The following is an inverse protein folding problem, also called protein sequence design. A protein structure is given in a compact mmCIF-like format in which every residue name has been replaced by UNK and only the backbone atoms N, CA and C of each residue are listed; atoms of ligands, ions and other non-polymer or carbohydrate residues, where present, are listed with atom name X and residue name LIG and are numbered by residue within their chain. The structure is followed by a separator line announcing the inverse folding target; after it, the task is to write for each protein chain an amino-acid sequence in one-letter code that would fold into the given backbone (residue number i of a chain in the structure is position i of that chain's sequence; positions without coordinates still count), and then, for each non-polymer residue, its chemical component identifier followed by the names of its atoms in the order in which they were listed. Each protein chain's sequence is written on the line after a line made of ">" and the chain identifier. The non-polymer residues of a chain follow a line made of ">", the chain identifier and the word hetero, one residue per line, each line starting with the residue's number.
data_IF_564419413828
#
_entry.id   IF_564419413828
#
_cell.length_a   1.000
_cell.length_b   1.000
_cell.length_c   1.000
_cell.angle_alpha   90.00
_cell.angle_beta   90.00
_cell.angle_gamma   90.00
#
_symmetry.space_group_name_H-M   'P 1'
#
loop_
_entity.id
_entity.type
_entity.pdbx_description
1 polymer ?
#
# COMPACT_ATOMS: atom_id res chain seq x y z
N UNK A 1 -7.42 4.60 -15.68
CA UNK A 1 -6.26 3.41 -14.55
C UNK A 1 -7.46 2.34 -13.76
N UNK A 2 -7.19 1.14 -13.88
CA UNK A 2 -8.58 0.35 -13.30
C UNK A 2 -7.75 0.22 -11.79
N UNK A 3 -8.47 0.82 -10.71
CA UNK A 3 -8.16 -0.41 -9.73
C UNK A 3 -9.27 -1.41 -8.80
N UNK A 4 -7.97 -2.03 -8.49
CA UNK A 4 -8.45 -3.35 -7.93
C UNK A 4 -8.38 -3.52 -6.48
N UNK A 5 -9.70 -3.85 -5.23
CA UNK A 5 -8.96 -4.21 -3.89
C UNK A 5 -9.03 -5.71 -3.51
N UNK A 6 -7.87 -5.76 -2.98
CA UNK A 6 -8.22 -7.50 -2.35
C UNK A 6 -8.82 -6.95 -1.08
N UNK A 7 -9.44 -7.82 -0.51
CA UNK A 7 -9.70 -7.78 0.93
C UNK A 7 -9.33 -9.45 1.69
N UNK A 8 -8.82 -9.08 3.16
CA UNK A 8 -8.43 -10.23 4.03
C UNK A 8 -9.60 -10.29 4.41
N UNK A 9 -10.29 -11.22 4.90
CA UNK A 9 -12.19 -11.07 5.31
C UNK A 9 -12.16 -12.02 7.00
N UNK A 10 -11.87 -11.98 8.17
CA UNK A 10 -12.04 -12.66 9.09
C UNK A 10 -10.65 -13.14 9.30
N UNK A 11 -9.57 -12.88 9.39
CA UNK A 11 -8.68 -12.43 9.65
C UNK A 11 -8.47 -11.55 11.10
N UNK A 12 -8.18 -12.24 12.46
CA UNK A 12 -7.45 -11.84 13.25
C UNK A 12 -6.21 -12.15 13.53
N UNK A 13 -5.46 -10.56 13.14
CA UNK A 13 -4.11 -9.97 13.39
C UNK A 13 -3.60 -10.25 14.32
N UNK A 14 -2.38 -10.96 14.39
CA UNK A 14 -2.28 -11.60 16.01
C UNK A 14 -0.57 -11.34 16.02
N UNK A 15 0.30 -10.11 17.30
CA UNK A 15 1.72 -10.06 16.86
C UNK A 15 2.45 -11.77 17.80
N UNK A 16 3.33 -11.63 17.28
CA UNK A 16 4.24 -12.49 18.09
C UNK A 16 4.22 -12.32 19.21
N UNK A 17 3.33 -11.82 20.55
CA UNK A 17 3.04 -12.20 21.35
C UNK A 17 1.71 -12.28 21.69
N UNK A 18 1.00 -12.87 20.55
CA UNK A 18 -0.98 -13.47 20.55
C UNK A 18 -1.36 -12.04 21.01
N UNK A 19 -0.82 -10.93 20.93
CA UNK A 19 -2.38 -9.73 21.37
C UNK A 19 -2.58 -9.18 19.93
N UNK A 20 -3.74 -8.89 20.03
CA UNK A 20 -4.34 -8.88 18.82
C UNK A 20 -4.65 -6.71 18.76
N UNK A 21 -5.15 -6.86 17.57
CA UNK A 21 -5.00 -5.56 17.20
C UNK A 21 -5.81 -4.41 18.34
N UNK A 22 -6.87 -5.04 19.06
CA UNK A 22 -7.46 -3.48 19.70
C UNK A 22 -6.68 -3.43 21.02
N UNK A 23 -5.78 -4.67 21.48
CA UNK A 23 -4.86 -4.48 22.74
C UNK A 23 -3.78 -3.38 22.50
N UNK A 24 -3.23 -3.91 21.00
CA UNK A 24 -1.92 -3.26 21.03
C UNK A 24 -2.72 -1.60 20.45
N UNK A 25 -3.85 -1.29 19.98
CA UNK A 25 -4.27 -0.35 19.92
C UNK A 25 -4.54 0.84 21.40
N UNK A 26 -4.49 0.15 22.47
CA UNK A 26 -4.42 0.88 23.82
C UNK A 26 -3.18 1.41 24.41
N UNK A 27 -1.83 0.63 23.87
CA UNK A 27 -1.41 0.19 24.62
C UNK A 27 0.22 1.97 24.52
N UNK A 28 -0.02 2.04 23.55
CA UNK A 28 0.76 3.07 23.11
C UNK A 28 0.25 4.60 22.79
N UNK A 29 1.25 5.36 24.00
CA UNK A 29 1.18 6.80 24.42
C UNK A 29 0.93 8.15 23.63
N UNK A 30 1.47 7.66 22.59
CA UNK A 30 1.83 8.81 21.96
C UNK A 30 1.22 8.47 19.97
N UNK A 31 0.21 9.76 19.71
CA UNK A 31 -0.56 9.84 18.59
C UNK A 31 -0.08 9.22 17.04
N UNK A 32 0.92 9.79 17.07
CA UNK A 32 1.09 9.49 15.52
C UNK A 32 2.54 8.00 15.85
N UNK A 33 3.00 7.51 17.12
CA UNK A 33 4.00 6.70 17.23
C UNK A 33 2.87 5.65 17.26
N UNK A 34 1.61 5.63 18.00
CA UNK A 34 0.32 4.55 17.57
C UNK A 34 0.11 4.50 16.47
N UNK A 35 -0.43 5.47 15.26
CA UNK A 35 -0.74 4.91 13.79
C UNK A 35 0.44 4.12 13.52
N UNK A 36 1.49 4.36 13.43
CA UNK A 36 2.80 3.57 12.53
C UNK A 36 2.93 2.56 13.35
N UNK A 37 2.68 2.31 14.83
CA UNK A 37 2.95 0.55 15.21
C UNK A 37 1.62 0.22 14.83
N UNK A 38 0.37 0.60 15.20
CA UNK A 38 -0.73 -0.20 14.30
C UNK A 38 -0.91 -0.53 12.91
N UNK A 39 0.14 0.07 12.27
CA UNK A 39 -0.09 -0.08 10.82
C UNK A 39 1.34 -1.48 10.77
N UNK A 40 2.56 -0.85 10.83
CA UNK A 40 3.35 -2.10 11.54
C UNK A 40 2.69 -3.10 11.96
N UNK A 41 2.00 -3.44 12.56
CA UNK A 41 1.41 -4.44 13.41
C UNK A 41 0.40 -4.96 12.21
N UNK A 42 -0.62 -4.26 11.38
CA UNK A 42 -0.97 -5.03 10.40
C UNK A 42 -0.24 -5.40 9.27
N UNK A 43 0.68 -4.78 8.83
CA UNK A 43 1.40 -5.35 7.61
C UNK A 43 2.19 -6.05 7.83
N UNK A 44 3.21 -6.35 9.41
CA UNK A 44 4.02 -7.52 9.97
C UNK A 44 3.28 -9.18 10.01
N UNK A 45 1.98 -8.69 9.75
CA UNK A 45 0.64 -10.10 9.96
C UNK A 45 0.90 -10.92 8.62
N UNK A 46 0.95 -11.95 9.46
CA UNK A 46 1.67 -13.61 7.88
C UNK A 46 0.70 -13.38 7.45
N UNK A 47 -0.81 -13.20 7.96
CA UNK A 47 -2.03 -13.36 6.70
C UNK A 47 -1.98 -12.43 5.63
N UNK A 48 -1.47 -11.46 6.33
CA UNK A 48 -1.46 -9.92 5.16
C UNK A 48 -0.25 -10.38 4.07
N UNK A 49 0.86 -10.95 4.47
CA UNK A 49 2.05 -11.42 3.71
C UNK A 49 1.81 -12.22 2.73
N UNK A 50 1.08 -13.51 3.46
CA UNK A 50 0.42 -14.14 2.44
C UNK A 50 -0.36 -14.34 1.31
N UNK A 51 -1.54 -13.31 1.70
CA UNK A 51 -2.06 -12.76 0.60
C UNK A 51 -1.54 -12.05 -0.25
N UNK A 52 -0.59 -11.10 -0.36
CA UNK A 52 0.12 -10.45 -1.21
C UNK A 52 0.82 -11.62 -1.99
N UNK A 53 1.69 -12.62 -1.54
CA UNK A 53 2.73 -13.17 -1.75
C UNK A 53 1.77 -14.25 -3.17
N UNK A 54 0.41 -15.15 -2.45
CA UNK A 54 -0.48 -15.57 -2.83
C UNK A 54 -0.96 -14.98 -4.29
N UNK A 55 -1.23 -14.17 -4.16
CA UNK A 55 -2.33 -12.86 -5.37
C UNK A 55 -1.14 -12.86 -6.89
N UNK A 56 0.49 -12.50 -6.05
CA UNK A 56 1.38 -12.64 -6.81
C UNK A 56 2.17 -13.86 -7.55
N UNK A 57 2.27 -15.03 -6.85
CA UNK A 57 3.02 -16.03 -7.24
C UNK A 57 2.56 -17.07 -8.12
N UNK A 58 0.54 -16.86 -8.02
CA UNK A 58 -0.78 -17.45 -8.63
C UNK A 58 -1.44 -16.73 -9.44
N UNK A 59 -1.85 -15.31 -9.13
CA UNK A 59 -1.91 -14.38 -10.29
C UNK A 59 -1.00 -14.00 -11.60
N UNK A 60 -2.60 -13.80 -12.37
CA UNK A 60 -2.86 -13.77 -13.76
C UNK A 60 -2.80 -12.16 -13.96
N UNK A 61 -1.75 -11.81 -14.85
CA UNK A 61 -2.08 -10.35 -15.13
C UNK A 61 -3.65 -9.68 -15.25
N UNK A 62 -3.78 -8.41 -14.95
CA UNK A 62 -5.09 -7.69 -15.51
C UNK A 62 -5.85 -7.61 -16.48
N UNK A 63 -4.33 -7.34 -17.93
CA UNK A 63 -5.12 -7.46 -18.97
C UNK A 63 -4.43 -8.02 -19.93
N UNK A 64 -3.79 -9.57 -19.65
CA UNK A 64 -3.49 -10.77 -20.10
C UNK A 64 -3.71 -12.21 -19.71
N UNK A 65 -3.66 -13.01 -19.95
CA UNK A 65 -3.52 -14.70 -19.56
C UNK A 65 -2.10 -14.76 -19.14
N UNK A 66 -0.46 -13.92 -18.95
CA UNK A 66 0.24 -14.29 -18.80
C UNK A 66 0.34 -14.31 -16.69
N UNK A 67 1.08 -15.19 -16.23
CA UNK A 67 1.52 -14.83 -14.95
C UNK A 67 1.70 -13.32 -14.77
N UNK A 68 1.79 -12.64 -12.99
CA UNK A 68 1.99 -11.69 -13.18
C UNK A 68 3.82 -11.99 -12.83
N UNK A 69 4.41 -12.92 -12.36
CA UNK A 69 5.95 -13.09 -12.05
C UNK A 69 6.46 -12.39 -13.80
N UNK A 70 5.53 -13.30 -14.41
CA UNK A 70 6.36 -13.22 -15.86
C UNK A 70 6.38 -11.49 -16.63
N UNK A 71 5.05 -11.25 -16.08
CA UNK A 71 5.18 -9.81 -15.96
C UNK A 71 6.05 -8.78 -15.46
N UNK A 72 5.97 -9.08 -14.45
CA UNK A 72 6.51 -8.45 -13.42
C UNK A 72 5.99 -7.68 -12.69
N UNK A 73 6.33 -6.99 -11.26
CA UNK A 73 5.03 -6.14 -10.56
C UNK A 73 6.00 -5.50 -9.66
N UNK A 74 5.34 -4.28 -9.34
CA UNK A 74 5.70 -3.09 -8.63
C UNK A 74 4.80 -3.02 -7.35
N UNK A 75 6.07 -2.94 -6.04
CA UNK A 75 5.32 -3.20 -4.45
C UNK A 75 5.51 -1.79 -3.52
N UNK A 76 4.75 -1.49 -3.72
CA UNK A 76 4.60 -0.02 -2.50
C UNK A 76 4.74 -0.51 -0.98
N UNK A 77 5.71 -0.32 -0.35
CA UNK A 77 5.62 -0.93 1.58
C UNK A 77 6.37 0.79 1.79
N UNK A 78 5.91 1.24 2.81
CA UNK A 78 6.18 2.51 3.54
C UNK A 78 7.06 2.14 4.57
N UNK A 79 7.02 0.92 5.22
CA UNK A 79 7.98 0.56 6.61
C UNK A 79 9.37 -0.18 6.40
N UNK A 80 10.35 0.39 6.48
CA UNK A 80 11.83 -0.62 5.76
C UNK A 80 12.28 -2.07 7.10
N UNK A 81 11.10 -2.00 7.65
CA UNK A 81 11.17 -3.07 8.55
C UNK A 81 10.00 -4.14 7.81
N UNK A 82 8.70 -4.12 7.26
CA UNK A 82 7.88 -4.60 6.51
C UNK A 82 8.49 -5.14 5.21
N UNK A 83 9.18 -4.07 4.25
CA UNK A 83 10.10 -4.05 3.05
C UNK A 83 10.96 -5.22 3.36
N UNK A 84 11.55 -5.30 4.63
CA UNK A 84 12.68 -6.20 4.84
C UNK A 84 12.12 -7.93 4.93
N UNK A 85 11.10 -7.89 5.90
CA UNK A 85 10.04 -9.12 5.90
C UNK A 85 9.44 -9.16 4.72
N UNK A 86 8.76 -9.02 3.64
CA UNK A 86 8.43 -9.20 2.81
C UNK A 86 9.28 -9.70 1.52
N UNK A 87 10.60 -9.00 1.18
CA UNK A 87 11.83 -9.80 0.61
C UNK A 87 12.21 -10.96 0.78
N UNK A 88 12.07 -11.27 2.38
CA UNK A 88 12.68 -12.62 2.91
C UNK A 88 11.61 -13.92 2.34
N UNK A 89 10.43 -13.26 2.72
CA UNK A 89 9.20 -14.15 2.09
C UNK A 89 9.43 -14.65 0.57
N UNK A 90 9.39 -13.66 -0.17
CA UNK A 90 9.51 -13.94 -1.38
C UNK A 90 10.38 -14.49 -1.91
N UNK A 91 11.69 -14.70 -0.87
CA UNK A 91 13.28 -14.67 -1.42
C UNK A 91 13.11 -16.76 -0.97
N UNK A 92 12.52 -16.94 0.39
CA UNK A 92 12.08 -18.42 0.67
C UNK A 92 11.01 -19.07 -0.34
N UNK A 93 10.50 -18.52 -1.21
CA UNK A 93 9.71 -19.19 -2.39
C UNK A 93 10.82 -19.45 -3.48
N UNK A 94 11.55 -18.40 -3.60
CA UNK A 94 12.52 -19.00 -4.79
C UNK A 94 12.36 -17.93 -5.69
N UNK A 95 11.87 -16.42 -5.44
CA UNK A 95 11.74 -15.58 -6.19
C UNK A 95 12.89 -14.34 -5.57
N UNK A 96 13.69 -13.89 -6.82
CA UNK A 96 14.24 -12.75 -6.39
C UNK A 96 13.70 -11.57 -6.67
N UNK A 97 14.17 -10.93 -5.77
CA UNK A 97 13.31 -9.36 -5.32
C UNK A 97 14.64 -7.95 -5.53
N UNK A 98 14.04 -6.81 -5.92
CA UNK A 98 14.83 -5.98 -5.53
C UNK A 98 14.00 -5.01 -4.91
N UNK A 99 15.20 -4.31 -4.16
CA UNK A 99 14.17 -3.08 -3.02
C UNK A 99 14.80 -2.05 -3.49
N UNK A 100 14.51 -1.61 -3.36
CA UNK A 100 14.59 0.17 -3.92
C UNK A 100 14.08 1.18 -2.33
N UNK A 101 15.02 1.61 -1.70
CA UNK A 101 14.69 2.66 -0.81
C UNK A 101 15.63 3.72 -0.44
N UNK A 102 15.29 4.85 0.19
CA UNK A 102 16.05 5.93 0.36
C UNK A 102 17.34 5.91 0.51
N UNK A 103 18.05 4.50 1.07
CA UNK A 103 19.52 4.24 1.20
C UNK A 103 20.07 4.10 0.04
N UNK A 104 19.41 3.21 -0.75
CA UNK A 104 19.82 2.91 -2.31
C UNK A 104 20.24 3.77 -3.26
N UNK A 105 21.38 3.26 -3.75
CA UNK A 105 22.52 4.47 -4.36
C UNK A 105 22.05 5.15 -5.79
N UNK A 106 21.86 6.11 -6.16
CA UNK A 106 21.12 6.35 -7.29
C UNK A 106 21.96 5.76 -8.33
N UNK A 107 22.83 5.13 -8.58
CA UNK A 107 23.61 4.38 -9.61
C UNK A 107 22.65 2.85 -9.85
N UNK A 108 22.48 2.27 -8.30
CA UNK A 108 22.10 1.02 -8.08
C UNK A 108 20.49 1.43 -8.68
N UNK A 109 20.08 2.32 -8.03
CA UNK A 109 18.74 2.65 -8.63
C UNK A 109 18.34 2.32 -10.31
N UNK A 110 19.47 2.85 -10.85
CA UNK A 110 19.44 3.04 -12.39
C UNK A 110 19.64 1.79 -12.83
N UNK A 111 20.81 0.79 -12.33
CA UNK A 111 20.76 -0.53 -12.77
C UNK A 111 19.55 -1.31 -12.63
N UNK A 112 18.94 -1.50 -11.25
CA UNK A 112 17.93 -2.37 -10.93
C UNK A 112 16.47 -1.95 -11.86
N UNK A 113 16.65 -0.45 -12.44
CA UNK A 113 15.60 -0.05 -13.38
C UNK A 113 15.85 -0.60 -14.80
N UNK A 114 16.94 -0.97 -14.87
CA UNK A 114 17.19 -1.00 -16.17
C UNK A 114 16.95 -3.01 -16.33
N UNK A 115 17.48 -3.35 -15.36
CA UNK A 115 17.40 -5.04 -15.77
C UNK A 115 16.38 -5.74 -14.86
N UNK A 116 15.07 -4.76 -14.17
CA UNK A 116 13.92 -5.12 -13.94
C UNK A 116 12.61 -5.06 -15.65
N UNK A 117 13.47 -4.42 -16.38
CA UNK A 117 12.89 -3.59 -18.14
C UNK A 117 13.22 -5.26 -18.59
N UNK A 118 14.92 -5.69 -18.49
CA UNK A 118 15.24 -6.29 -19.79
C UNK A 118 15.39 -8.01 -18.78
N UNK A 119 15.22 -8.23 -17.74
CA UNK A 119 15.90 -9.39 -17.19
C UNK A 119 14.28 -10.17 -16.73
N UNK A 120 14.53 -11.51 -17.69
CA UNK A 120 12.99 -12.22 -17.63
C UNK A 120 12.76 -12.73 -15.79
N UNK A 121 14.14 -13.32 -14.79
CA UNK A 121 13.97 -13.71 -13.70
C UNK A 121 13.92 -12.63 -12.52
N UNK A 122 13.77 -11.26 -12.75
CA UNK A 122 13.82 -10.22 -11.95
C UNK A 122 12.66 -9.58 -11.66
N UNK A 123 11.36 -10.56 -11.25
CA UNK A 123 10.13 -9.66 -11.93
C UNK A 123 9.03 -9.17 -10.66
N UNK A 124 9.46 -9.14 -9.18
CA UNK A 124 9.25 -7.84 -8.38
C UNK A 124 10.31 -6.99 -7.68
N UNK A 125 9.59 -5.92 -7.99
CA UNK A 125 10.24 -4.84 -7.25
C UNK A 125 9.70 -4.01 -6.45
N UNK A 126 10.37 -3.80 -4.88
CA UNK A 126 9.45 -3.41 -3.74
C UNK A 126 9.93 -1.69 -3.74
N UNK A 127 9.42 -1.07 -3.80
CA UNK A 127 10.12 0.42 -3.39
C UNK A 127 9.47 1.51 -2.48
N UNK A 128 9.99 1.63 -1.50
CA UNK A 128 9.90 2.88 -0.55
C UNK A 128 9.39 4.16 -0.97
N UNK A 129 8.95 5.35 0.15
CA UNK A 129 8.66 6.01 0.25
C UNK A 129 9.50 7.45 -0.23
N UNK A 130 10.86 6.90 0.03
CA UNK A 130 11.99 7.68 0.02
C UNK A 130 12.75 7.22 -1.63
N UNK A 131 11.91 6.13 -2.46
CA UNK A 131 12.69 5.62 -3.73
C UNK A 131 12.25 6.71 -4.82
N UNK A 132 11.32 7.28 -4.26
CA UNK A 132 10.58 8.42 -5.35
C UNK A 132 11.15 9.04 -6.26
N UNK A 133 11.94 9.54 -6.35
CA UNK A 133 13.12 10.90 -6.75
C UNK A 133 13.82 10.34 -7.91
N UNK A 134 13.61 10.31 -9.19
CA UNK A 134 14.26 9.33 -10.26
C UNK A 134 14.32 8.25 -10.85
N UNK A 135 12.95 7.71 -10.36
CA UNK A 135 13.19 6.37 -11.21
C UNK A 135 11.70 6.34 -11.86
N UNK A 136 12.34 5.22 -13.52
CA UNK A 136 12.10 5.23 -14.46
C UNK A 136 11.52 3.11 -14.02
N UNK A 137 10.40 3.06 -13.70
CA UNK A 137 10.34 1.70 -13.63
C UNK A 137 9.05 0.82 -14.92
N UNK A 138 9.98 1.13 -15.77
CA UNK A 138 8.81 0.96 -17.49
C UNK A 138 8.60 -0.69 -17.47
N UNK A 139 8.92 -1.58 -16.59
CA UNK A 139 8.55 -3.00 -17.33
C UNK A 139 7.37 -3.50 -17.01
N UNK A 140 6.71 -3.03 -16.50
CA UNK A 140 5.36 -3.42 -15.92
C UNK A 140 4.50 -2.43 -16.13
N UNK A 141 2.66 -2.78 -15.79
CA UNK A 141 1.63 -1.89 -15.61
C UNK A 141 0.90 -2.14 -14.36
N UNK A 142 1.35 -3.21 -13.99
CA UNK A 142 0.66 -3.42 -12.51
C UNK A 142 1.56 -3.26 -10.99
N UNK A 143 0.76 -2.36 -10.35
CA UNK A 143 1.00 -2.27 -8.95
C UNK A 143 0.60 -2.80 -7.73
N UNK A 144 1.02 -2.91 -6.75
CA UNK A 144 0.36 -3.50 -5.78
C UNK A 144 0.79 -2.52 -4.77
N UNK A 145 -0.32 -1.92 -3.88
CA UNK A 145 0.19 -0.99 -2.60
C UNK A 145 0.00 -2.00 -1.78
N UNK A 146 1.25 -2.74 -1.13
CA UNK A 146 0.84 -3.39 0.30
C UNK A 146 0.71 -1.97 1.49
N UNK A 147 1.02 -1.06 1.29
CA UNK A 147 0.42 0.28 2.32
C UNK A 147 -0.10 1.50 1.52
N UNK A 148 -0.64 2.41 2.07
CA UNK A 148 -1.11 3.79 1.35
C UNK A 148 -0.61 4.57 1.73
N UNK A 149 0.14 5.42 0.60
CA UNK A 149 0.78 6.73 1.24
C UNK A 149 -0.23 7.76 2.37
N UNK A 150 0.17 8.02 2.72
CA UNK A 150 -0.76 9.11 4.18
C UNK A 150 -1.04 10.35 3.59
N UNK A 151 -0.75 10.71 1.90
CA UNK A 151 -1.31 11.99 1.01
C UNK A 151 -1.09 11.96 0.14
N UNK A 152 -2.34 12.58 -1.01
CA UNK A 152 -2.77 12.68 -2.07
C UNK A 152 -1.49 13.33 -3.18
N UNK A 153 -0.73 14.15 -2.56
CA UNK A 153 0.47 14.39 -3.20
C UNK A 153 1.68 13.32 -3.45
N UNK A 154 2.01 12.67 -2.27
CA UNK A 154 2.48 11.15 -2.40
C UNK A 154 2.19 10.32 -3.11
N UNK A 155 0.18 9.62 -2.78
CA UNK A 155 0.06 8.86 -3.67
C UNK A 155 0.27 9.11 -5.25
N UNK A 156 -0.24 10.63 -5.76
CA UNK A 156 -0.04 11.07 -7.16
C UNK A 156 1.59 10.76 -7.40
N UNK A 157 2.49 11.31 -6.76
CA UNK A 157 3.88 11.11 -6.99
C UNK A 157 4.14 10.08 -7.47
N UNK A 158 3.92 8.84 -6.39
CA UNK A 158 4.36 7.45 -6.65
C UNK A 158 3.55 7.08 -7.88
N UNK A 159 2.32 6.92 -7.85
CA UNK A 159 1.90 6.43 -9.21
C UNK A 159 2.11 7.39 -10.37
N UNK A 160 2.78 8.89 -10.69
CA UNK A 160 3.12 9.38 -11.53
C UNK A 160 4.23 8.71 -12.15
N UNK A 161 5.33 8.48 -11.23
CA UNK A 161 6.86 8.12 -11.67
C UNK A 161 6.25 6.71 -11.84
N UNK A 162 5.34 5.41 -11.72
CA UNK A 162 5.43 4.57 -12.36
C UNK A 162 4.30 4.71 -13.86
N UNK A 163 3.98 5.52 -13.71
CA UNK A 163 2.55 5.73 -14.99
C UNK A 163 3.52 6.64 -15.84
N UNK A 164 5.05 7.00 -16.10
CA UNK A 164 5.65 7.42 -16.85
C UNK A 164 5.65 6.71 -18.18
N UNK A 165 5.32 5.62 -17.65
CA UNK A 165 5.29 4.53 -18.78
C UNK A 165 3.66 4.36 -19.00
N UNK A 166 2.66 4.84 -18.92
CA UNK A 166 1.31 5.20 -19.19
C UNK A 166 1.44 5.49 -20.67
N UNK A 167 2.15 6.30 -21.52
CA UNK A 167 1.78 6.84 -22.55
C UNK A 167 2.51 5.26 -23.93
N UNK A 168 3.46 4.52 -22.79
CA UNK A 168 3.45 2.97 -23.81
C UNK A 168 2.32 2.72 -23.55
N UNK A 169 2.12 2.38 -22.97
CA UNK A 169 0.63 1.07 -22.37
C UNK A 169 -0.74 1.60 -23.25
N UNK A 170 -0.75 3.12 -22.89
CA UNK A 170 -1.82 3.70 -23.52
C UNK A 170 -1.83 3.80 -25.24
N UNK A 171 -0.80 4.37 -25.88
CA UNK A 171 -0.61 3.24 -26.77
C UNK A 171 -0.65 2.33 -27.37
N UNK A 172 -0.48 1.52 -27.06
CA UNK A 172 -0.37 -0.29 -26.98
C UNK A 172 -2.29 -0.20 -27.00
N UNK A 173 -2.41 0.61 -25.70
CA UNK A 173 -4.06 0.13 -25.72
C UNK A 173 -4.28 -0.59 -24.49
N UNK A 174 -3.53 -0.42 -23.40
CA UNK A 174 -3.13 -1.21 -21.80
C UNK A 174 -3.62 -0.38 -20.93
N UNK A 175 -4.68 -0.82 -20.15
CA UNK A 175 -4.21 0.24 -19.13
C UNK A 175 -2.91 -0.20 -18.02
N UNK A 176 -3.01 0.57 -17.11
CA UNK A 176 -2.33 0.66 -15.78
C UNK A 176 -3.63 0.01 -14.65
N UNK A 177 -2.88 -0.71 -13.95
CA UNK A 177 -3.72 -1.41 -12.89
C UNK A 177 -3.08 -1.76 -11.49
N UNK A 178 -3.56 -0.88 -10.89
CA UNK A 178 -3.40 -0.58 -9.11
C UNK A 178 -4.40 -1.37 -8.40
N UNK A 179 -3.21 -2.08 -7.72
CA UNK A 179 -4.03 -3.20 -6.67
C UNK A 179 -3.85 -3.32 -4.87
N UNK A 180 -5.16 -2.76 -4.51
CA UNK A 180 -4.30 -2.13 -3.45
C UNK A 180 -5.04 -3.81 -2.05
N UNK A 181 -3.83 -3.77 -1.39
CA UNK A 181 -3.62 -5.43 -0.09
C UNK A 181 -4.46 -4.50 1.18
N UNK A 182 -5.39 -4.85 1.53
CA UNK A 182 -6.31 -4.52 2.72
C UNK A 182 -6.70 -5.53 3.33
N UNK A 183 -6.15 -5.53 4.68
CA UNK A 183 -6.93 -6.30 5.95
C UNK A 183 -8.11 -5.32 6.07
N UNK A 184 -9.28 -6.10 6.40
CA UNK A 184 -10.53 -5.46 6.89
C UNK A 184 -10.56 -5.52 8.56
N UNK A 185 -11.18 -4.55 8.99
CA UNK A 185 -11.72 -3.57 10.40
C UNK A 185 -9.96 -3.44 10.97
N UNK A 186 -9.13 -3.09 9.98
CA UNK A 186 -7.80 -1.92 10.41
C UNK A 186 -7.61 -0.39 9.94
N UNK A 187 -6.50 0.18 10.00
CA UNK A 187 -6.61 1.22 9.22
C UNK A 187 -6.47 1.20 7.53
N UNK A 188 -5.92 -0.02 6.75
CA UNK A 188 -6.07 0.02 5.41
C UNK A 188 -7.27 0.20 5.29
N UNK A 189 -8.30 -0.11 5.87
CA UNK A 189 -9.90 0.23 5.12
C UNK A 189 -9.84 1.81 5.01
N UNK A 190 -9.28 2.47 5.91
CA UNK A 190 -9.89 4.05 5.55
C UNK A 190 -9.05 5.05 5.32
N UNK A 191 -7.61 4.45 5.23
CA UNK A 191 -6.80 5.12 4.12
C UNK A 191 -7.32 5.46 2.55
N UNK A 192 -7.74 4.54 1.53
CA UNK A 192 -8.25 4.49 0.58
C UNK A 192 -9.09 6.32 0.42
N UNK A 193 -10.26 5.73 1.70
CA UNK A 193 -11.56 6.53 1.98
C UNK A 193 -10.88 8.01 2.00
N UNK A 194 -9.86 8.36 3.03
CA UNK A 194 -9.46 9.72 3.63
C UNK A 194 -8.59 9.81 2.28
N UNK A 195 -7.92 9.09 1.63
CA UNK A 195 -6.96 9.93 0.12
C UNK A 195 -7.59 10.23 -0.66
N UNK A 196 -8.88 9.90 -1.05
CA UNK A 196 -10.04 10.48 -1.90
C UNK A 196 -10.88 11.63 -1.70
N UNK A 197 -11.01 11.48 -0.42
CA UNK A 197 -11.56 12.86 0.56
C UNK A 197 -10.78 14.10 0.46
N UNK A 198 -9.44 13.91 1.15
CA UNK A 198 -7.98 15.10 0.97
C UNK A 198 -8.24 15.53 -0.78
N UNK A 199 -8.12 14.48 -1.74
CA UNK A 199 -7.90 14.62 -3.40
C UNK A 199 -9.13 15.72 -3.47
N UNK A 200 -10.47 15.06 -3.12
CA UNK A 200 -11.57 16.07 -3.18
C UNK A 200 -11.59 17.38 -2.89
N UNK A 201 -11.22 17.44 -1.24
CA UNK A 201 -10.94 18.70 -0.75
C UNK A 201 -9.43 19.80 -1.66
N UNK A 202 -8.58 18.91 -1.91
CA UNK A 202 -7.85 19.39 -2.51
C UNK A 202 -8.20 20.72 -3.76
N UNK A 203 -9.21 19.54 -4.77
CA UNK A 203 -9.38 20.18 -5.69
C UNK A 203 -10.23 21.42 -5.80
N UNK A 204 -11.70 21.42 -4.58
CA UNK A 204 -12.18 21.98 -4.20
C UNK A 204 -11.47 23.28 -3.62
N UNK A 205 -10.31 23.47 -2.73
CA UNK A 205 -9.61 24.83 -2.86
C UNK A 205 -8.96 24.78 -3.81
N UNK A 206 -8.45 24.24 -5.01
CA UNK A 206 -7.91 24.53 -6.25
C UNK A 206 -8.77 25.81 -6.71
N UNK A 207 -9.57 24.85 -6.84
CA UNK A 207 -11.35 26.35 -7.69
C UNK A 207 -11.97 27.39 -6.79
N UNK A 208 -11.62 27.08 -5.67
CA UNK A 208 -12.44 28.48 -4.69
C UNK A 208 -11.79 29.54 -4.68
N UNK A 209 -12.43 30.50 -4.23
CA UNK A 209 -11.65 31.59 -4.57
C UNK A 209 -11.21 32.34 -3.35
N UNK A 210 -11.86 31.57 -2.28
CA UNK A 210 -11.45 32.11 -0.42
C UNK A 210 -11.74 30.43 0.29
N UNK A 211 -10.99 29.69 1.23
CA UNK A 211 -11.64 28.42 1.38
C UNK A 211 -11.09 28.92 3.33
N UNK A 212 -12.15 28.96 4.09
CA UNK A 212 -11.83 28.77 5.72
C UNK A 212 -11.24 27.28 6.18
N UNK A 213 -9.90 27.26 6.46
CA UNK A 213 -9.82 26.27 6.93
C UNK A 213 -9.62 25.52 8.28
N UNK A 214 -10.19 26.27 8.95
CA UNK A 214 -10.32 26.37 10.21
C UNK A 214 -11.61 25.06 10.71
N UNK A 215 -10.68 24.08 11.00
CA UNK A 215 -11.21 23.04 12.14
C UNK A 215 -11.00 21.49 11.03
N UNK A 216 -9.98 21.97 10.31
CA UNK A 216 -9.49 20.21 9.61
C UNK A 216 -8.33 19.53 10.23
N UNK A 217 -8.63 18.50 11.12
CA UNK A 217 -7.73 18.02 11.86
C UNK A 217 -6.81 17.43 11.21
N UNK A 218 -5.72 16.70 11.31
CA UNK A 218 -4.36 16.40 10.89
C UNK A 218 -5.05 14.71 9.77
N UNK A 219 -4.65 14.27 9.05
CA UNK A 219 -5.07 13.73 8.13
C UNK A 219 -4.98 12.04 8.89
N UNK A 220 -3.92 11.85 10.13
CA UNK A 220 -4.13 10.85 11.18
C UNK A 220 -5.33 11.18 12.18
N UNK A 221 -5.18 12.25 12.44
CA UNK A 221 -6.76 12.79 13.58
C UNK A 221 -7.61 12.43 12.59
N UNK A 222 -8.48 13.00 11.41
CA UNK A 222 -9.57 11.83 10.87
C UNK A 222 -9.46 10.59 10.97
N UNK A 223 -8.56 10.00 10.50
CA UNK A 223 -8.29 8.51 10.45
C UNK A 223 -8.44 7.43 11.81
N UNK A 224 -7.84 7.97 13.15
CA UNK A 224 -8.39 7.56 13.90
C UNK A 224 -9.53 7.92 15.19
N UNK A 225 -10.61 9.22 14.54
CA UNK A 225 -11.72 9.65 14.68
C UNK A 225 -12.87 8.47 14.42
N UNK A 226 -12.53 8.42 12.80
CA UNK A 226 -13.44 7.28 12.26
C UNK A 226 -13.53 5.60 12.61
N UNK A 227 -12.21 5.41 12.80
CA UNK A 227 -11.76 3.42 13.48
C UNK A 227 -12.32 3.62 14.51
N UNK A 228 -11.78 4.75 15.95
CA UNK A 228 -12.61 4.80 17.40
C UNK A 228 -14.40 4.58 17.10
N UNK A 229 -14.65 5.22 16.21
CA UNK A 229 -16.33 5.52 15.88
C UNK A 229 -16.65 3.91 15.61
N UNK A 230 -16.50 3.35 14.70
CA UNK A 230 -16.28 2.27 13.98
C UNK A 230 -16.00 1.20 15.01
N UNK A 231 -15.70 0.88 15.38
CA UNK A 231 -14.84 0.32 16.99
C UNK A 231 -15.66 0.50 17.79
N UNK A 232 -16.28 1.65 18.19
CA UNK A 232 -17.33 1.62 19.28
C UNK A 232 -18.38 1.06 19.00
N UNK A 233 -18.85 1.38 17.35
CA UNK A 233 -20.13 1.02 17.34
C UNK A 233 -20.60 -0.43 16.74
N UNK A 234 -19.01 -1.22 16.63
CA UNK A 234 -19.40 -2.91 16.52
C UNK A 234 -19.29 -3.40 18.20
N UNK A 235 -18.52 -3.01 18.65
CA UNK A 235 -18.66 -3.07 20.54
C UNK A 235 -20.32 -3.21 21.23
N UNK A 236 -20.65 -2.03 20.68
CA UNK A 236 -22.78 -1.84 21.12
C UNK A 236 -23.15 -3.20 20.58
N UNK A 237 -23.31 -2.81 18.83
CA UNK A 237 -23.29 -4.10 18.43
C UNK A 237 -23.44 -5.93 19.00
N UNK A 238 -22.10 -5.64 19.04
CA UNK A 238 -21.88 -7.19 20.01
C UNK A 238 -22.42 -7.21 21.20
N UNK A 239 -22.34 -6.02 22.19
CA UNK A 239 -23.64 -5.93 23.27
C UNK A 239 -25.36 -6.67 22.72
N UNK A 240 -25.62 -5.83 21.64
CA UNK A 240 -26.94 -6.05 21.36
C UNK A 240 -26.91 -8.17 20.88
N UNK A 241 -26.25 -8.16 20.35
CA UNK A 241 -26.48 -9.64 19.67
C UNK A 241 -26.02 -10.81 20.64
N UNK A 242 -25.49 -10.14 22.14
CA UNK A 242 -25.39 -11.26 23.19
C UNK A 242 -26.58 -11.28 24.15
N UNK A 243 -27.12 -10.24 24.30
CA UNK A 243 -28.57 -10.29 24.77
C UNK A 243 -30.09 -10.99 24.13
#
# INVERSE_FOLDING_TARGET
>A
MTNRAFFLRGCKAVDKNKKTYEEKAQETKAFSARMVDMQRYVDLSEEKRNLLLDLILSGKSSDTDEALLEKGVIIYIELLDVIAQVAEDFKARGVDVYVIQGSTKEKDRGAIAKDFKNNPNSKVVIISNAAGESLNLNGTNEIFLYDMPKGSGKYNQILGRIARSFSKFENEGRSFYIHYVIVEDTLDVYKPILLSSKKQLEEEILHADTINLKGQGSFDGMLLKKLRKDLLWKEKEKRKAGK
#
